data_IF_824140341361
#
_entry.id   IF_824140341361
#
_cell.length_a   1.000
_cell.length_b   1.000
_cell.length_c   1.000
_cell.angle_alpha   90.00
_cell.angle_beta   90.00
_cell.angle_gamma   90.00
#
_symmetry.space_group_name_H-M   'P 1'
#
loop_
_entity.id
_entity.type
_entity.pdbx_description
1 polymer ?
#
# COMPACT_ATOMS: atom_id res chain seq x y z
N UNK A 1 -2.32 15.37 -7.33
CA UNK A 1 -2.80 14.28 -6.90
C UNK A 1 -3.70 14.01 -5.56
N UNK A 2 -4.10 14.97 -4.99
CA UNK A 2 -5.19 14.55 -3.43
C UNK A 2 -6.40 14.60 -3.86
N UNK A 3 -6.91 15.81 -4.75
CA UNK A 3 -8.15 15.72 -5.66
C UNK A 3 -8.54 14.86 -6.57
N UNK A 4 -7.56 14.06 -7.41
CA UNK A 4 -7.35 12.93 -8.48
C UNK A 4 -8.22 11.85 -7.19
N UNK A 5 -7.23 11.79 -6.31
CA UNK A 5 -7.69 10.86 -5.50
C UNK A 5 -9.06 10.81 -4.95
N UNK A 6 -9.31 11.92 -4.24
CA UNK A 6 -10.35 12.04 -3.68
C UNK A 6 -11.99 11.49 -4.34
N UNK A 7 -11.70 12.22 -5.56
CA UNK A 7 -12.73 11.76 -6.83
C UNK A 7 -13.01 10.48 -6.96
N UNK A 8 -11.61 9.71 -7.50
CA UNK A 8 -11.71 8.53 -7.48
C UNK A 8 -12.21 7.96 -6.43
N UNK A 9 -11.96 7.83 -4.99
CA UNK A 9 -12.42 7.23 -3.97
C UNK A 9 -14.01 7.42 -4.16
N UNK A 10 -15.12 8.30 -4.89
CA UNK A 10 -16.21 8.92 -5.00
C UNK A 10 -16.57 8.44 -6.32
N UNK A 11 -15.91 8.21 -7.42
CA UNK A 11 -16.55 8.27 -8.31
C UNK A 11 -17.20 6.58 -9.27
N UNK A 12 -18.03 6.50 -9.76
CA UNK A 12 -18.89 5.13 -10.20
C UNK A 12 -19.19 5.19 -11.66
N UNK A 13 -19.58 4.01 -11.93
CA UNK A 13 -19.61 3.85 -13.68
C UNK A 13 -21.58 5.04 -13.25
N UNK A 14 -22.14 5.07 -12.62
CA UNK A 14 -23.48 6.21 -12.39
C UNK A 14 -23.25 7.33 -12.68
N UNK A 15 -24.84 8.02 -12.92
CA UNK A 15 -24.22 9.47 -13.33
C UNK A 15 -24.72 10.09 -12.16
N UNK A 16 -24.24 10.49 -11.05
CA UNK A 16 -24.65 10.62 -9.35
C UNK A 16 -23.83 12.29 -9.49
N UNK A 17 -24.12 13.04 -8.43
CA UNK A 17 -23.22 14.33 -8.20
C UNK A 17 -22.37 13.99 -7.41
N UNK A 18 -21.30 14.32 -7.36
CA UNK A 18 -20.10 14.38 -6.24
C UNK A 18 -19.77 15.79 -5.46
N UNK A 19 -20.08 15.48 -3.66
CA UNK A 19 -20.10 16.25 -3.33
C UNK A 19 -18.07 16.54 -2.91
N UNK A 20 -17.99 17.63 -2.86
CA UNK A 20 -16.70 18.05 -2.30
C UNK A 20 -16.81 18.57 -0.91
N UNK A 21 -16.52 17.69 0.04
CA UNK A 21 -16.62 18.33 1.37
C UNK A 21 -15.11 18.45 1.97
N UNK A 22 -14.63 19.64 2.08
CA UNK A 22 -13.12 19.42 2.23
C UNK A 22 -12.86 18.79 3.85
N UNK A 23 -13.60 18.71 4.39
CA UNK A 23 -12.96 18.14 5.83
C UNK A 23 -12.83 16.37 5.78
N UNK A 24 -13.89 15.39 4.49
CA UNK A 24 -13.89 14.48 4.78
C UNK A 24 -12.70 14.27 3.31
N UNK A 25 -12.37 15.44 2.46
CA UNK A 25 -11.31 15.31 1.69
C UNK A 25 -10.02 15.73 2.49
N UNK A 26 -9.76 15.96 3.40
CA UNK A 26 -8.32 16.12 4.11
C UNK A 26 -8.46 14.97 5.24
N UNK A 27 -9.56 14.59 5.62
CA UNK A 27 -9.41 13.22 6.52
C UNK A 27 -9.55 11.82 5.79
N UNK A 28 -9.95 11.80 4.16
CA UNK A 28 -9.66 10.63 3.15
C UNK A 28 -8.09 10.78 3.06
N UNK A 29 -7.82 12.01 2.88
CA UNK A 29 -6.26 11.65 1.78
C UNK A 29 -5.29 11.71 3.13
N UNK A 30 -5.45 11.88 4.38
CA UNK A 30 -4.49 11.65 5.43
C UNK A 30 -4.41 10.41 5.30
N UNK A 31 -6.04 9.30 6.33
CA UNK A 31 -6.03 8.09 6.26
C UNK A 31 -5.63 7.22 5.29
N UNK A 32 -6.00 7.70 3.82
CA UNK A 32 -5.92 6.52 3.24
C UNK A 32 -4.26 6.32 2.39
N UNK A 33 -3.64 7.85 1.33
CA UNK A 33 -2.42 7.89 1.13
C UNK A 33 -1.91 7.78 2.27
N UNK A 34 -1.87 8.80 3.24
CA UNK A 34 -0.84 9.05 4.60
C UNK A 34 -0.36 7.84 5.36
N UNK A 35 -1.38 7.39 5.81
CA UNK A 35 -1.35 6.90 7.19
C UNK A 35 -1.37 4.93 6.56
N UNK A 36 -1.68 5.29 5.66
CA UNK A 36 -2.02 3.34 4.60
C UNK A 36 -0.97 3.55 3.65
N UNK A 37 -0.77 3.88 2.73
CA UNK A 37 -0.19 3.77 1.20
C UNK A 37 1.54 3.94 2.03
N UNK A 38 1.71 5.40 1.88
CA UNK A 38 2.52 5.87 1.89
C UNK A 38 3.75 5.56 3.45
N UNK A 39 3.06 4.94 4.77
CA UNK A 39 2.87 4.37 5.99
C UNK A 39 3.85 3.47 5.60
N UNK A 40 3.32 2.38 5.00
CA UNK A 40 4.24 1.26 4.01
C UNK A 40 5.85 1.38 3.80
N UNK A 41 6.18 2.36 3.00
CA UNK A 41 7.38 2.82 2.53
C UNK A 41 8.03 3.39 3.50
N UNK A 42 7.70 4.46 4.01
CA UNK A 42 8.14 4.97 5.63
C UNK A 42 8.80 4.53 6.39
N UNK A 43 7.95 3.68 6.77
CA UNK A 43 8.49 2.60 7.57
C UNK A 43 9.54 1.48 7.37
N UNK A 44 9.51 0.93 6.30
CA UNK A 44 10.09 -0.32 5.65
C UNK A 44 11.83 0.32 5.02
N UNK A 45 11.56 1.24 4.33
CA UNK A 45 12.94 1.99 3.30
C UNK A 45 14.15 2.44 4.00
N UNK A 46 13.61 2.99 4.96
CA UNK A 46 14.59 3.33 6.39
C UNK A 46 15.86 2.63 6.43
N UNK A 47 15.10 0.99 7.17
CA UNK A 47 15.94 0.23 7.86
C UNK A 47 16.60 -0.27 6.34
N UNK A 48 15.87 -0.80 5.24
CA UNK A 48 16.80 -1.23 3.80
C UNK A 48 18.00 -0.55 3.43
N UNK A 49 17.62 1.10 3.77
CA UNK A 49 19.01 1.84 3.34
C UNK A 49 20.04 1.69 4.13
N UNK A 50 19.59 1.39 5.50
CA UNK A 50 20.59 1.41 6.96
C UNK A 50 21.69 -0.11 6.50
N UNK A 51 21.19 -1.24 5.68
CA UNK A 51 21.31 -2.17 5.72
C UNK A 51 22.47 -2.92 3.97
N UNK A 52 22.36 -1.24 3.53
CA UNK A 52 23.17 -1.27 2.60
C UNK A 52 22.15 -1.15 1.50
N UNK A 53 21.30 -0.88 1.07
CA UNK A 53 20.45 0.10 0.14
C UNK A 53 20.23 -0.84 -0.42
N UNK A 54 19.93 -1.94 -0.82
CA UNK A 54 19.60 -3.30 -1.51
C UNK A 54 18.31 -4.12 -0.90
N UNK A 55 17.59 -4.25 -1.57
CA UNK A 55 16.19 -5.42 -1.33
C UNK A 55 16.94 -6.43 -1.18
N UNK A 56 15.87 -7.21 -0.19
CA UNK A 56 16.56 -9.03 -0.32
C UNK A 56 16.18 -9.61 -2.15
N UNK A 57 16.99 -10.55 -1.96
CA UNK A 57 17.47 -11.43 -3.28
C UNK A 57 16.28 -12.30 -3.47
N UNK A 58 15.30 -12.65 -2.01
CA UNK A 58 14.11 -13.17 -2.50
C UNK A 58 13.11 -12.75 -1.83
N UNK A 59 11.45 -13.08 -2.12
CA UNK A 59 10.31 -12.66 -1.44
C UNK A 59 10.10 -13.94 -0.42
N UNK A 60 10.82 -13.34 0.89
CA UNK A 60 10.20 -13.78 2.24
C UNK A 60 8.70 -14.08 2.76
N UNK A 61 7.90 -13.80 1.83
CA UNK A 61 6.53 -13.34 2.51
C UNK A 61 5.60 -14.00 0.71
N UNK A 62 6.43 -15.12 -0.14
CA UNK A 62 5.34 -15.30 -0.85
C UNK A 62 3.90 -15.20 -1.53
N UNK A 63 3.62 -15.62 -0.29
CA UNK A 63 1.79 -16.36 -0.30
C UNK A 63 1.15 -14.36 -0.30
N UNK A 64 1.84 -13.54 0.48
CA UNK A 64 1.42 -12.77 0.30
C UNK A 64 1.33 -11.56 -0.65
N UNK A 65 2.59 -11.65 -0.86
CA UNK A 65 2.59 -10.92 -2.31
C UNK A 65 1.67 -12.03 -3.66
N UNK A 66 1.64 -12.88 -3.62
CA UNK A 66 0.58 -13.65 -4.57
C UNK A 66 -0.69 -13.21 -4.39
N UNK A 67 -1.30 -12.69 -2.84
CA UNK A 67 -2.34 -12.29 -2.73
C UNK A 67 -2.77 -11.00 -3.64
N UNK A 68 -1.89 -10.24 -3.18
CA UNK A 68 -1.62 -8.81 -4.41
C UNK A 68 -1.76 -8.94 -5.83
N UNK A 69 -0.99 -9.86 -6.11
CA UNK A 69 -0.86 -9.97 -7.76
C UNK A 69 -2.19 -10.55 -8.28
N UNK A 70 -2.95 -11.19 -7.49
CA UNK A 70 -4.55 -11.85 -8.03
C UNK A 70 -5.17 -10.64 -8.15
N UNK A 71 -5.34 -9.72 -6.80
CA UNK A 71 -6.07 -8.77 -6.84
C UNK A 71 -6.08 -7.87 -8.36
N UNK A 72 -5.18 -8.32 -9.30
CA UNK A 72 -4.64 -7.26 -10.08
C UNK A 72 -5.90 -6.68 -10.92
N UNK A 73 -6.17 -8.45 -11.64
CA UNK A 73 -7.44 -8.42 -12.57
C UNK A 73 -8.69 -7.64 -12.03
N UNK A 74 -8.94 -7.93 -10.94
CA UNK A 74 -10.33 -7.35 -10.37
C UNK A 74 -9.66 -5.80 -10.29
N UNK A 75 -8.72 -5.24 -10.11
CA UNK A 75 -8.91 -3.63 -9.65
C UNK A 75 -8.60 -3.36 -11.15
N UNK A 76 -8.19 -3.94 -12.04
CA UNK A 76 -8.19 -3.65 -13.74
C UNK A 76 -9.55 -3.45 -14.43
N UNK A 77 -10.45 -4.44 -14.12
CA UNK A 77 -11.88 -4.83 -14.48
C UNK A 77 -12.83 -3.60 -13.46
N UNK A 78 -12.39 -3.24 -12.66
CA UNK A 78 -13.07 -2.34 -12.00
C UNK A 78 -12.68 -0.85 -12.41
N UNK A 79 -11.30 -0.59 -13.24
CA UNK A 79 -10.94 0.62 -13.79
C UNK A 79 -11.06 0.50 -15.00
N UNK A 80 -11.23 -0.08 -15.90
CA UNK A 80 -12.10 -0.46 -17.30
C UNK A 80 -13.85 -0.12 -17.15
N UNK A 81 -14.42 -0.60 -15.83
CA UNK A 81 -16.56 -0.50 -15.80
C UNK A 81 -16.63 0.87 -15.22
N UNK A 82 -15.82 1.60 -14.82
CA UNK A 82 -15.49 2.72 -14.32
C UNK A 82 -16.08 3.14 -12.68
N UNK A 83 -15.72 1.83 -12.19
CA UNK A 83 -15.93 1.80 -10.65
C UNK A 83 -14.71 1.75 -9.84
N UNK A 84 -14.45 2.93 -10.30
CA UNK A 84 -13.05 3.84 -9.39
C UNK A 84 -12.99 3.37 -7.91
N UNK A 85 -14.34 3.93 -7.28
CA UNK A 85 -14.29 3.36 -5.65
C UNK A 85 -14.24 2.44 -4.88
N UNK A 86 -14.74 1.46 -5.77
CA UNK A 86 -14.41 -0.25 -5.81
C UNK A 86 -13.21 -0.10 -5.72
N UNK A 87 -12.67 -0.10 -6.67
CA UNK A 87 -10.55 -0.23 -7.56
C UNK A 87 -10.28 0.40 -5.45
N UNK A 88 -10.75 1.87 -5.53
CA UNK A 88 -9.77 2.39 -4.35
C UNK A 88 -9.98 1.36 -3.44
N UNK A 89 -11.10 0.81 -2.74
CA UNK A 89 -11.48 0.21 -2.05
C UNK A 89 -10.55 -0.86 -1.44
N UNK A 90 -10.36 -1.89 -2.76
CA UNK A 90 -9.53 -2.55 -2.92
C UNK A 90 -7.97 -2.31 -2.55
N UNK A 91 -7.95 -1.96 -3.37
CA UNK A 91 -6.27 -1.30 -2.88
C UNK A 91 -6.16 -0.84 -1.57
N UNK A 92 -7.16 0.10 -0.92
CA UNK A 92 -6.99 0.27 0.66
C UNK A 92 -6.94 -1.02 1.40
N UNK A 93 -7.71 -1.82 1.21
CA UNK A 93 -7.83 -3.11 2.15
C UNK A 93 -6.75 -3.77 1.67
N UNK A 94 -5.65 -3.81 0.20
CA UNK A 94 -4.61 -4.34 0.40
C UNK A 94 -3.33 -3.35 1.13
N UNK A 95 -3.44 -2.24 1.23
CA UNK A 95 -2.88 -1.55 2.18
C UNK A 95 -3.14 -2.07 3.63
N UNK A 96 -3.98 -2.01 3.90
CA UNK A 96 -3.89 -2.64 5.38
C UNK A 96 -3.54 -3.88 5.85
N UNK A 97 -3.28 -5.13 4.96
CA UNK A 97 -2.99 -6.10 5.19
C UNK A 97 -1.24 -5.92 5.64
N UNK A 98 -1.02 -5.16 4.35
CA UNK A 98 0.70 -4.94 4.31
C UNK A 98 1.16 -3.88 5.69
N UNK A 99 0.44 -3.00 6.01
CA UNK A 99 0.68 -2.74 7.37
C UNK A 99 0.55 -3.31 8.34
N UNK A 100 -0.71 -4.58 8.24
CA UNK A 100 -0.47 -5.46 9.39
C UNK A 100 0.64 -6.42 9.20
N UNK A 101 1.12 -6.85 8.42
CA UNK A 101 2.18 -7.61 7.77
C UNK A 101 3.54 -7.03 8.96
N UNK A 102 3.56 -6.05 8.40
CA UNK A 102 4.61 -5.21 8.77
C UNK A 102 4.98 -4.56 10.18
N UNK A 103 3.06 -5.14 11.00
CA UNK A 103 3.53 -4.56 12.50
C UNK A 103 3.63 -5.98 13.20
N UNK A 104 3.27 -6.78 12.23
CA UNK A 104 3.55 -8.26 13.06
C UNK A 104 4.87 -8.55 13.35
N UNK A 105 5.66 -8.27 12.40
CA UNK A 105 6.89 -8.77 12.04
C UNK A 105 7.82 -7.56 12.73
N UNK A 106 7.57 -6.35 12.95
CA UNK A 106 7.73 -5.47 13.84
C UNK A 106 9.46 -5.03 13.98
N UNK A 107 9.77 -4.68 12.38
CA UNK A 107 11.14 -4.53 12.25
C UNK A 107 11.50 -3.02 12.85
N UNK A 108 11.30 -2.45 13.98
CA UNK A 108 11.97 -1.45 14.91
C UNK A 108 12.17 -2.67 15.97
N UNK A 109 11.41 -3.22 16.58
CA UNK A 109 12.16 -4.41 17.33
C UNK A 109 12.96 -4.93 17.08
N UNK A 110 12.62 -5.68 15.92
CA UNK A 110 13.94 -6.82 15.81
C UNK A 110 15.19 -6.22 15.54
N UNK A 111 15.32 -5.02 14.82
CA UNK A 111 16.64 -4.44 14.87
C UNK A 111 17.27 -4.02 16.01
N UNK A 112 16.73 -3.98 17.04
CA UNK A 112 17.22 -4.15 18.74
C UNK A 112 18.24 -5.15 18.85
N UNK A 113 17.80 -6.64 18.30
CA UNK A 113 18.46 -7.50 18.45
C UNK A 113 19.42 -7.74 17.55
N UNK A 114 20.71 -8.36 18.21
CA UNK A 114 22.19 -8.79 16.99
C UNK A 114 21.78 -10.12 16.42
N UNK A 115 21.98 -10.20 15.46
CA UNK A 115 21.78 -11.17 14.16
C UNK A 115 20.44 -11.70 13.63
N UNK A 116 19.71 -10.45 13.99
CA UNK A 116 18.51 -10.24 13.46
C UNK A 116 17.99 -9.49 11.80
N UNK A 117 19.93 -9.10 11.34
CA UNK A 117 19.64 -7.65 10.27
C UNK A 117 18.71 -8.33 8.76
N UNK A 118 18.98 -9.97 8.61
CA UNK A 118 18.31 -10.29 7.75
C UNK A 118 17.32 -10.26 7.63
N UNK A 119 16.65 -10.70 8.83
CA UNK A 119 15.05 -10.91 9.03
C UNK A 119 14.32 -9.39 8.97
N UNK A 120 15.00 -8.59 9.12
CA UNK A 120 14.65 -7.07 9.22
C UNK A 120 14.85 -6.84 7.61
N UNK A 121 15.80 -7.32 6.85
CA UNK A 121 15.92 -6.96 5.81
C UNK A 121 15.01 -7.53 4.72
N UNK A 122 14.49 -8.65 4.85
CA UNK A 122 13.49 -9.50 4.23
C UNK A 122 11.97 -8.95 4.52
N UNK A 123 11.64 -8.86 5.89
CA UNK A 123 10.40 -8.17 6.67
C UNK A 123 10.33 -6.65 5.76
N UNK A 124 11.61 -5.63 5.72
CA UNK A 124 11.10 -4.38 4.99
C UNK A 124 11.28 -4.65 3.12
N UNK A 125 12.24 -5.68 2.79
CA UNK A 125 12.15 -5.96 1.48
C UNK A 125 10.13 -6.26 0.84
N UNK A 126 9.78 -7.36 1.61
CA UNK A 126 8.21 -7.39 1.43
C UNK A 126 7.85 -6.08 1.36
N UNK A 127 7.62 -5.67 2.46
CA UNK A 127 6.66 -4.74 2.72
C UNK A 127 7.48 -2.97 1.30
N UNK A 128 8.23 -3.11 1.31
CA UNK A 128 8.85 -2.27 -0.30
C UNK A 128 7.70 -2.56 -1.32
N UNK A 129 8.37 -3.91 -1.56
CA UNK A 129 7.41 -4.75 -3.25
C UNK A 129 6.24 -4.36 -2.56
N UNK A 130 5.28 -4.72 -1.74
CA UNK A 130 4.02 -4.54 -1.49
C UNK A 130 3.76 -3.00 -1.30
N UNK A 131 4.01 -2.04 -1.07
CA UNK A 131 3.99 -0.69 -2.08
C UNK A 131 4.49 -0.33 -3.46
N UNK A 132 5.31 -1.22 -4.05
CA UNK A 132 5.48 -1.15 -5.43
C UNK A 132 3.92 -1.23 -6.15
N UNK A 133 3.67 -3.10 -5.47
CA UNK A 133 2.06 -3.21 -6.15
C UNK A 133 1.37 -2.08 -6.08
N UNK A 134 1.23 -1.79 -4.83
CA UNK A 134 0.17 -0.51 -4.37
C UNK A 134 0.25 0.56 -5.63
N UNK A 135 0.93 1.09 -5.72
CA UNK A 135 1.82 2.28 -6.09
C UNK A 135 1.35 2.18 -7.97
N UNK A 136 1.59 0.94 -8.31
CA UNK A 136 0.92 0.40 -10.05
C UNK A 136 -0.45 0.32 -10.09
N UNK A 137 -1.19 0.04 -9.00
CA UNK A 137 -2.36 0.29 -8.74
C UNK A 137 -2.80 1.63 -8.65
N UNK A 138 -2.40 2.41 -7.83
CA UNK A 138 -2.48 3.88 -7.98
C UNK A 138 -2.32 4.41 -9.14
N UNK A 139 -1.49 4.50 -9.85
CA UNK A 139 -0.93 4.95 -10.81
C UNK A 139 -1.94 5.47 -12.21
N UNK A 140 -2.92 5.01 -12.34
CA UNK A 140 -3.80 5.87 -13.79
C UNK A 140 -4.48 6.77 -12.93
#
# INVERSE_FOLDING_TARGET
EYLRYYFAAKLSSRIDDIDLNMEDFAQRVNSDLVNKVVNIASRTANFVKKLGGKLANTDAHPQLTGEFQAAAGTIAAHYEQREFSRAMRDIMALADKANQYIDEKAPWALMKQAGNEQDVLDCCSVGVNLFRLLTLYLKP
#
